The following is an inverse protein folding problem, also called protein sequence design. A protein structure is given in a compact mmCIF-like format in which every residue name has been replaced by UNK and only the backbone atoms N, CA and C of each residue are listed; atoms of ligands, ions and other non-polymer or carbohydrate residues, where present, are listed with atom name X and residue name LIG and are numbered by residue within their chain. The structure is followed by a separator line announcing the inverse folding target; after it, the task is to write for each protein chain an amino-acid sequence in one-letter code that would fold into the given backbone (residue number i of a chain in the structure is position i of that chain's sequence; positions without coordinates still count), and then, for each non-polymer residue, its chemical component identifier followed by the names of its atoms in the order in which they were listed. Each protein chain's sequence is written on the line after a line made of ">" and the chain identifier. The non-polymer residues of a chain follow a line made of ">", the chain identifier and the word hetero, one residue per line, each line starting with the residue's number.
data_IF_172713731594
#
_entry.id   IF_172713731594
#
_cell.length_a   1.000
_cell.length_b   1.000
_cell.length_c   1.000
_cell.angle_alpha   90.00
_cell.angle_beta   90.00
_cell.angle_gamma   90.00
#
_symmetry.space_group_name_H-M   'P 1'
#
loop_
_entity.id
_entity.type
_entity.pdbx_description
1 polymer ?
#
# COMPACT_ATOMS: atom_id res chain seq x y z
N UNK A 1 -0.43 2.54 -21.14
CA UNK A 1 -1.39 2.79 -20.45
C UNK A 1 -2.59 2.14 -20.90
N UNK A 2 -3.60 2.36 -21.88
CA UNK A 2 -5.00 1.51 -22.13
C UNK A 2 -4.97 0.14 -22.10
N UNK A 3 -3.71 -0.63 -21.68
CA UNK A 3 -3.53 -1.87 -22.02
C UNK A 3 -3.05 -2.20 -20.76
N UNK A 4 -2.57 -1.53 -19.53
CA UNK A 4 -2.35 -2.13 -17.94
C UNK A 4 -3.85 -1.62 -17.43
N UNK A 5 -4.77 -1.28 -17.71
CA UNK A 5 -6.27 -0.82 -17.26
C UNK A 5 -7.28 -1.98 -17.78
N UNK A 6 -6.97 -2.65 -18.97
CA UNK A 6 -7.71 -3.86 -18.86
C UNK A 6 -7.55 -4.95 -18.22
N UNK A 7 -6.07 -5.25 -18.05
CA UNK A 7 -5.25 -6.60 -16.98
C UNK A 7 -5.14 -6.37 -16.05
N UNK A 8 -5.26 -5.08 -14.97
CA UNK A 8 -5.26 -4.60 -13.46
C UNK A 8 -7.02 -5.14 -13.38
N UNK A 9 -7.92 -4.90 -14.06
CA UNK A 9 -9.08 -5.44 -13.53
C UNK A 9 -8.98 -6.70 -12.67
N UNK A 10 -8.26 -7.56 -12.86
CA UNK A 10 -8.20 -8.52 -12.14
C UNK A 10 -7.28 -8.78 -10.71
N UNK A 11 -6.54 -7.79 -10.51
CA UNK A 11 -5.78 -7.84 -9.70
C UNK A 11 -6.53 -6.63 -8.29
N UNK A 12 -7.21 -6.82 -7.27
CA UNK A 12 -8.03 -6.48 -6.56
C UNK A 12 -6.97 -6.85 -5.17
N UNK A 13 -6.08 -5.72 -4.67
CA UNK A 13 -5.19 -5.98 -3.58
C UNK A 13 -4.78 -4.57 -2.87
N UNK A 14 -5.51 -4.56 -1.51
CA UNK A 14 -6.57 -4.81 -0.75
C UNK A 14 -7.92 -4.77 -1.55
N UNK A 15 -7.98 -3.95 -1.96
CA UNK A 15 -9.24 -3.48 -2.73
C UNK A 15 -9.03 -3.43 -4.24
N UNK A 16 -9.89 -2.68 -5.26
CA UNK A 16 -9.63 -2.56 -6.85
C UNK A 16 -9.01 -0.79 -6.60
N UNK A 17 -9.54 0.18 -5.79
CA UNK A 17 -8.69 1.52 -5.47
C UNK A 17 -6.80 1.50 -5.37
N UNK A 18 -6.33 0.27 -4.36
CA UNK A 18 -5.04 0.23 -4.14
C UNK A 18 -4.22 -0.90 -5.78
N UNK A 19 -5.21 -1.32 -6.38
CA UNK A 19 -4.66 -2.90 -7.19
C UNK A 19 -3.70 -2.68 -8.19
N UNK A 20 -3.82 -1.31 -8.86
CA UNK A 20 -2.46 -1.40 -9.19
C UNK A 20 -1.46 -1.16 -8.68
N UNK A 21 -0.70 -0.93 -7.13
CA UNK A 21 0.45 -0.66 -6.72
C UNK A 21 1.41 -2.04 -7.01
N UNK A 22 0.76 -3.39 -6.44
CA UNK A 22 1.54 -4.66 -6.09
C UNK A 22 1.96 -4.86 -7.93
N UNK A 23 0.99 -5.07 -8.67
CA UNK A 23 1.42 -5.54 -10.35
C UNK A 23 2.55 -4.42 -11.06
N UNK A 24 2.81 -2.94 -10.56
CA UNK A 24 2.94 -2.40 -10.65
C UNK A 24 4.79 -2.05 -10.65
N UNK A 25 4.75 -2.98 -9.09
CA UNK A 25 6.16 -3.15 -8.51
C UNK A 25 6.96 -4.18 -8.97
N UNK A 26 5.86 -5.17 -9.01
CA UNK A 26 6.29 -6.60 -9.40
C UNK A 26 7.04 -6.79 -10.74
N UNK A 27 6.40 -5.97 -11.95
CA UNK A 27 7.03 -5.20 -13.12
C UNK A 27 8.16 -4.72 -13.10
N UNK A 28 8.40 -3.79 -12.45
CA UNK A 28 9.42 -2.93 -11.95
C UNK A 28 10.61 -4.06 -11.62
N UNK A 29 10.60 -4.70 -10.17
CA UNK A 29 11.46 -5.62 -10.08
C UNK A 29 11.51 -6.70 -11.26
N UNK A 30 10.76 -7.40 -11.92
CA UNK A 30 10.78 -8.13 -13.25
C UNK A 30 11.81 -7.22 -13.80
N UNK A 31 11.71 -6.66 -14.09
CA UNK A 31 12.43 -5.97 -15.34
C UNK A 31 13.78 -5.31 -15.28
N UNK A 32 14.07 -4.92 -13.56
CA UNK A 32 14.92 -4.10 -13.29
C UNK A 32 15.80 -5.00 -12.38
N UNK A 33 15.71 -5.98 -11.90
CA UNK A 33 16.37 -6.95 -11.05
C UNK A 33 16.61 -8.17 -11.68
N UNK A 34 17.87 -8.81 -11.55
CA UNK A 34 18.35 -9.94 -12.49
C UNK A 34 18.05 -11.05 -11.44
N UNK A 35 18.04 -10.91 -10.15
CA UNK A 35 17.56 -12.04 -9.47
C UNK A 35 16.05 -12.32 -9.27
N UNK A 36 15.08 -11.62 -9.94
CA UNK A 36 13.52 -11.62 -9.37
C UNK A 36 13.04 -12.93 -10.02
N UNK A 37 13.32 -14.12 -9.45
CA UNK A 37 12.20 -14.90 -9.90
C UNK A 37 11.01 -15.87 -9.22
N UNK A 38 10.23 -16.46 -9.37
CA UNK A 38 9.19 -17.29 -9.26
C UNK A 38 9.00 -17.20 -7.62
N UNK A 39 9.88 -17.81 -7.11
CA UNK A 39 9.72 -18.13 -5.43
C UNK A 39 10.13 -16.95 -4.91
N UNK A 40 10.75 -15.76 -5.53
CA UNK A 40 10.66 -14.35 -5.05
C UNK A 40 9.19 -13.67 -5.42
N UNK A 41 8.27 -13.90 -6.17
CA UNK A 41 7.09 -13.36 -6.35
C UNK A 41 6.13 -14.34 -5.39
N UNK A 42 6.63 -15.12 -5.20
CA UNK A 42 5.49 -16.08 -4.08
C UNK A 42 6.10 -15.73 -2.96
N UNK A 43 6.77 -15.39 -2.11
CA UNK A 43 7.49 -14.85 -1.10
C UNK A 43 6.85 -13.41 -0.77
N UNK A 44 6.86 -12.95 -1.93
CA UNK A 44 6.29 -11.39 -1.90
C UNK A 44 4.77 -11.57 -1.49
N UNK A 45 4.28 -12.03 -2.40
CA UNK A 45 2.79 -12.42 -2.31
C UNK A 45 2.43 -12.63 -1.06
N UNK A 46 3.19 -13.48 -0.40
CA UNK A 46 3.14 -14.24 0.91
C UNK A 46 3.18 -13.19 2.06
N UNK A 47 4.26 -12.09 2.05
CA UNK A 47 4.54 -11.11 2.65
C UNK A 47 3.13 -10.15 2.76
N UNK A 48 3.08 -9.94 1.47
CA UNK A 48 2.04 -8.95 1.18
C UNK A 48 0.98 -9.33 1.90
N UNK A 49 0.43 -10.43 1.42
CA UNK A 49 -1.07 -10.66 2.52
C UNK A 49 -1.05 -10.84 4.06
N UNK A 50 0.99 -11.50 4.68
CA UNK A 50 0.44 -10.98 5.80
C UNK A 50 0.57 -9.81 6.49
N UNK A 51 1.16 -9.04 5.67
CA UNK A 51 1.02 -7.02 6.33
C UNK A 51 -0.67 -7.24 5.82
N UNK A 52 -1.45 -7.26 4.85
CA UNK A 52 -2.52 -6.84 4.65
C UNK A 52 -3.72 -7.15 5.36
N UNK A 53 -3.28 -8.71 5.82
CA UNK A 53 -4.18 -9.47 6.86
C UNK A 53 -4.07 -8.54 8.11
N UNK A 54 -3.04 -8.32 8.58
CA UNK A 54 -2.57 -6.95 10.38
C UNK A 54 -3.33 -5.79 10.06
N UNK A 55 -3.45 -4.90 8.78
CA UNK A 55 -4.31 -3.88 8.63
C UNK A 55 -5.66 -4.41 8.64
N UNK A 56 -6.02 -5.69 8.31
CA UNK A 56 -7.72 -5.46 8.11
C UNK A 56 -7.93 -6.54 9.48
N UNK A 57 -7.31 -6.77 10.27
CA UNK A 57 -7.80 -7.06 11.49
C UNK A 57 -7.35 -5.56 12.61
N UNK A 58 -6.53 -4.90 12.49
CA UNK A 58 -6.19 -3.67 13.57
C UNK A 58 -6.94 -2.79 12.49
N UNK A 59 -7.40 -2.60 11.81
CA UNK A 59 -7.91 -1.33 11.64
C UNK A 59 -9.49 -1.75 10.44
N UNK A 60 -9.13 -1.27 9.20
CA UNK A 60 -9.85 -1.03 7.93
C UNK A 60 -9.04 -0.94 6.75
N UNK A 61 -9.13 -2.01 5.54
CA UNK A 61 -8.85 -1.23 4.39
C UNK A 61 -9.58 -1.17 3.39
N UNK A 62 -11.03 -0.71 3.93
CA UNK A 62 -11.78 0.08 2.68
C UNK A 62 -11.70 1.24 3.11
N UNK A 63 -11.67 2.05 1.78
CA UNK A 63 -11.94 3.96 1.91
C UNK A 63 -13.12 4.49 2.12
N UNK A 64 -14.16 3.71 2.26
CA UNK A 64 -15.36 3.96 2.19
C UNK A 64 -15.58 4.42 4.05
N UNK A 65 -14.81 3.47 4.71
CA UNK A 65 -14.34 3.23 6.14
C UNK A 65 -13.27 4.20 6.77
N UNK A 66 -11.86 4.20 6.13
CA UNK A 66 -10.88 4.68 6.38
C UNK A 66 -10.54 5.62 5.05
N UNK A 67 -10.93 6.03 4.51
CA UNK A 67 -10.10 6.99 3.32
C UNK A 67 -9.41 6.29 2.51
N UNK A 68 -8.20 6.51 1.41
CA UNK A 68 -7.25 6.00 0.74
C UNK A 68 -6.33 5.50 1.93
N UNK A 69 -5.94 5.91 2.21
CA UNK A 69 -5.11 5.14 3.61
C UNK A 69 -5.20 4.02 3.68
N UNK A 70 -6.64 3.48 3.49
CA UNK A 70 -7.41 2.10 4.04
C UNK A 70 -6.70 1.23 2.98
N UNK A 71 -6.66 2.21 1.57
CA UNK A 71 -6.84 0.92 -0.05
C UNK A 71 -5.24 1.20 -0.56
N UNK A 72 -5.07 2.83 -0.99
CA UNK A 72 -3.45 3.05 -1.42
C UNK A 72 -2.62 2.99 -0.54
N UNK A 73 -2.40 3.39 0.75
CA UNK A 73 -1.83 3.04 2.00
C UNK A 73 -1.26 1.94 2.24
N UNK A 74 -2.36 0.77 2.73
CA UNK A 74 -2.17 -0.68 2.67
C UNK A 74 -1.64 -1.24 1.82
N UNK A 75 -1.76 -0.88 0.20
CA UNK A 75 -1.30 -1.33 -1.23
C UNK A 75 -0.09 -1.03 -0.96
N UNK A 76 0.88 0.07 -0.85
CA UNK A 76 2.22 0.85 -0.49
C UNK A 76 2.66 -0.34 0.58
N UNK A 77 2.63 -1.33 1.27
CA UNK A 77 3.05 -1.89 2.51
C UNK A 77 3.37 -2.93 1.55
N UNK A 78 2.47 -3.56 0.86
CA UNK A 78 2.45 -5.06 0.42
C UNK A 78 4.13 -5.14 -0.20
N UNK A 79 4.60 -4.41 -0.49
CA UNK A 79 6.06 -4.24 -1.90
C UNK A 79 7.48 -4.24 -0.76
N UNK A 80 7.20 -4.61 0.12
CA UNK A 80 8.49 -5.04 0.83
C UNK A 80 9.79 -5.89 -0.13
N UNK A 81 10.25 -5.63 -1.21
CA UNK A 81 11.34 -6.23 -2.52
C UNK A 81 11.81 -7.28 -1.44
N UNK A 82 11.03 -8.80 -1.28
CA UNK A 82 11.93 -9.64 -1.00
C UNK A 82 12.75 -9.81 -0.08
N UNK A 83 11.68 -9.98 1.25
CA UNK A 83 12.19 -10.07 2.72
C UNK A 83 13.53 -11.23 2.16
N UNK A 84 13.41 -12.10 2.00
CA UNK A 84 14.60 -13.43 2.02
C UNK A 84 15.98 -13.36 1.32
N UNK A 85 15.87 -12.90 -0.57
CA UNK A 85 16.38 -12.12 -1.21
C UNK A 85 17.86 -11.24 -0.55
N UNK A 86 16.89 -10.29 -0.01
CA UNK A 86 17.95 -8.93 -0.02
C UNK A 86 18.02 -8.97 1.28
N UNK A 87 18.36 -10.21 2.55
CA UNK A 87 18.65 -10.28 3.64
C UNK A 87 18.00 -9.52 4.77
N UNK A 88 16.29 -8.51 4.45
CA UNK A 88 15.59 -8.02 5.23
C UNK A 88 15.47 -9.38 6.38
N UNK A 89 15.49 -8.16 7.92
CA UNK A 89 15.46 -8.79 9.24
C UNK A 89 13.51 -8.90 9.16
N UNK A 90 12.96 -9.75 9.76
CA UNK A 90 11.39 -9.42 9.78
C UNK A 90 11.09 -8.17 10.42
N UNK A 91 12.06 -7.44 11.18
CA UNK A 91 11.90 -6.01 12.07
C UNK A 91 12.25 -5.19 11.11
N UNK A 92 12.82 -5.32 9.89
CA UNK A 92 13.14 -4.30 9.19
C UNK A 92 11.99 -4.37 8.33
N UNK A 93 11.34 -5.80 8.09
CA UNK A 93 10.10 -5.71 7.29
C UNK A 93 8.70 -4.96 7.82
N UNK A 94 8.81 -5.62 8.93
CA UNK A 94 7.42 -4.21 9.92
C UNK A 94 7.76 -2.77 9.35
N UNK A 95 9.33 -2.24 9.81
CA UNK A 95 9.44 -1.00 9.73
C UNK A 95 9.61 -0.17 8.17
N UNK A 96 9.88 -1.06 6.99
CA UNK A 96 9.10 -0.63 5.95
C UNK A 96 7.75 -0.20 5.99
N UNK A 97 6.70 -1.39 6.12
CA UNK A 97 5.41 -1.42 6.75
C UNK A 97 4.77 -0.02 7.18
N UNK A 98 5.81 0.38 8.74
CA UNK A 98 5.12 1.52 9.25
C UNK A 98 5.79 2.52 8.52
N UNK A 99 7.02 3.00 7.79
CA UNK A 99 7.66 4.13 6.99
C UNK A 99 6.71 4.30 5.81
N UNK A 100 6.16 2.80 5.28
CA UNK A 100 4.84 3.13 4.02
C UNK A 100 3.71 4.17 4.41
N UNK A 101 3.11 3.62 5.43
CA UNK A 101 1.64 3.82 6.15
C UNK A 101 1.85 5.31 6.56
N UNK A 102 2.97 5.27 7.46
CA UNK A 102 2.80 6.71 8.23
C UNK A 102 2.94 7.86 7.06
N UNK A 103 3.39 7.33 6.16
CA UNK A 103 3.10 8.59 4.90
C UNK A 103 1.94 8.66 4.76
N UNK A 104 1.35 7.92 4.33
CA UNK A 104 -0.41 7.68 3.77
C UNK A 104 -1.63 8.14 4.93
N UNK A 105 -1.20 8.04 5.99
CA UNK A 105 -1.67 8.81 7.02
C UNK A 105 -2.41 10.10 7.17
N UNK A 106 -3.94 9.85 6.57
CA UNK A 106 -5.20 10.79 6.97
C UNK A 106 -5.27 11.17 5.09
N UNK A 107 -4.81 9.84 4.82
CA UNK A 107 -5.10 10.22 2.86
C UNK A 107 -6.76 10.61 2.90
N UNK A 108 -7.42 11.30 2.34
CA UNK A 108 -8.47 11.35 1.99
C UNK A 108 -9.12 10.65 0.68
N UNK A 109 -10.06 10.35 0.48
CA UNK A 109 -10.61 9.40 -0.63
C UNK A 109 -11.99 10.09 -1.34
N UNK A 110 -11.97 10.36 -3.00
CA UNK A 110 -12.61 11.57 -3.33
C UNK A 110 -12.46 10.87 -4.91
N UNK A 111 -12.89 10.21 -5.16
CA UNK A 111 -13.19 9.29 -7.04
C UNK A 111 -13.95 10.66 -7.49
N UNK A 112 -13.25 10.92 -8.78
CA UNK A 112 -13.81 11.63 -9.13
C UNK A 112 -14.83 11.21 -10.28
N UNK A 113 -16.20 11.62 -10.33
CA UNK A 113 -17.84 10.57 -10.54
C UNK A 113 -17.95 9.62 -9.98
N UNK A 114 -16.87 8.98 -9.03
CA UNK A 114 -17.25 7.56 -8.32
C UNK A 114 -16.18 6.63 -9.06
N UNK A 115 -15.55 6.89 -10.10
CA UNK A 115 -14.92 6.23 -10.79
C UNK A 115 -13.57 6.23 -10.49
N UNK A 116 -12.99 4.63 -10.05
CA UNK A 116 -11.53 4.47 -9.83
C UNK A 116 -10.41 4.65 -11.00
N UNK A 117 -10.24 6.06 -11.28
CA UNK A 117 -9.43 6.57 -12.57
C UNK A 117 -8.48 7.83 -11.88
N UNK A 118 -8.95 8.64 -11.11
CA UNK A 118 -8.52 10.11 -11.17
C UNK A 118 -9.29 10.37 -9.53
N UNK A 119 -8.28 10.25 -8.79
CA UNK A 119 -7.01 10.60 -8.50
C UNK A 119 -6.61 8.68 -8.32
N UNK A 120 -6.98 8.10 -8.06
CA UNK A 120 -6.63 6.82 -7.82
C UNK A 120 -5.50 5.72 -8.90
N UNK A 121 -5.61 6.26 -9.85
CA UNK A 121 -4.42 5.86 -10.29
C UNK A 121 -2.73 6.68 -10.32
N UNK A 122 -3.03 8.25 -10.25
CA UNK A 122 -1.83 8.79 -9.72
C UNK A 122 -1.43 8.48 -8.43
N UNK A 123 -2.27 8.05 -7.34
CA UNK A 123 -2.09 7.70 -6.08
C UNK A 123 -1.68 6.56 -6.14
N UNK A 124 -2.03 5.44 -6.81
CA UNK A 124 -1.50 3.92 -6.90
C UNK A 124 -0.11 4.52 -7.59
N UNK A 125 0.25 5.14 -8.12
CA UNK A 125 1.68 5.52 -9.18
C UNK A 125 2.79 5.94 -7.70
N UNK A 126 1.99 6.82 -7.14
CA UNK A 126 3.24 7.61 -6.47
C UNK A 126 3.43 6.56 -5.16
N UNK A 127 1.97 5.40 -5.28
CA UNK A 127 2.08 4.54 -3.93
C UNK A 127 3.74 3.75 -4.00
N UNK A 128 3.36 3.27 -5.25
CA UNK A 128 4.30 2.01 -5.84
C UNK A 128 6.09 3.06 -5.27
N UNK A 129 6.08 3.94 -5.69
CA UNK A 129 7.33 4.57 -5.57
C UNK A 129 7.74 5.04 -4.12
N UNK A 130 6.40 4.98 -3.33
CA UNK A 130 6.26 5.47 -2.12
C UNK A 130 7.44 4.21 -1.27
N UNK A 131 6.90 2.76 -1.66
CA UNK A 131 6.99 1.42 -1.33
C UNK A 131 8.14 1.46 -1.55
N UNK A 132 9.24 1.19 -2.98
CA UNK A 132 9.86 0.91 -3.15
C UNK A 132 11.38 1.81 -2.27
N UNK A 133 10.61 3.12 -1.95
CA UNK A 133 11.65 4.00 -1.09
C UNK A 133 11.70 3.44 0.32
N UNK A 134 10.30 3.26 0.74
CA UNK A 134 10.47 2.89 2.35
C UNK A 134 11.07 1.71 2.33
N UNK A 135 10.94 0.41 1.53
CA UNK A 135 12.36 -1.15 1.62
C UNK A 135 13.58 -0.26 1.81
N UNK A 136 13.84 0.51 1.14
CA UNK A 136 14.94 0.89 1.13
C UNK A 136 15.59 1.89 2.02
N UNK A 137 14.75 2.53 2.39
CA UNK A 137 15.02 3.56 3.97
C UNK A 137 15.53 2.04 5.07
N UNK A 138 14.34 1.29 4.90
CA UNK A 138 14.29 0.32 6.17
C UNK A 138 15.16 -0.47 6.26
N UNK A 139 15.91 -1.47 4.91
CA UNK A 139 17.45 -1.85 4.54
C UNK A 139 18.27 -1.05 4.89
N UNK A 140 18.71 0.16 5.36
CA UNK A 140 19.32 0.88 6.04
C UNK A 140 19.29 0.84 7.41
N UNK A 141 18.71 0.85 7.99
CA UNK A 141 18.22 0.71 9.60
C UNK A 141 19.00 -0.59 10.01
N UNK A 142 18.54 -0.77 11.23
CA UNK A 142 18.94 -2.26 12.36
C UNK A 142 17.85 -2.98 12.47
N UNK A 143 16.73 -2.47 12.16
CA UNK A 143 15.60 -2.74 12.55
C UNK A 143 14.54 -2.48 13.68
N UNK A 144 15.52 -1.56 14.49
CA UNK A 144 15.28 -0.62 15.33
C UNK A 144 14.09 0.12 14.78
N UNK A 145 13.28 0.58 15.83
CA UNK A 145 12.09 2.00 15.39
C UNK A 145 11.23 2.16 16.16
N UNK A 146 11.43 3.49 16.53
CA UNK A 146 10.62 4.14 17.79
C UNK A 146 9.22 4.43 17.37
N UNK A 147 8.55 4.32 16.30
CA UNK A 147 7.35 3.82 15.86
C UNK A 147 7.33 2.50 15.68
N UNK A 148 6.07 1.52 16.08
CA UNK A 148 5.65 0.37 15.61
C UNK A 148 5.03 0.22 14.78
N UNK A 149 4.69 -0.72 13.62
CA UNK A 149 3.63 -1.07 12.74
C UNK A 149 2.16 -0.70 13.38
N UNK A 150 2.22 -1.66 14.53
CA UNK A 150 0.73 -1.32 15.72
C UNK A 150 0.40 0.04 15.45
N UNK A 151 1.09 0.71 16.14
CA UNK A 151 0.72 2.27 16.73
C UNK A 151 0.38 2.67 15.39
N UNK A 152 1.09 2.44 13.96
CA UNK A 152 0.72 3.07 13.15
C UNK A 152 -1.06 2.75 12.13
N UNK A 153 -0.85 1.65 12.52
CA UNK A 153 -2.12 0.79 12.38
C UNK A 153 -3.31 1.43 13.50
N UNK A 154 -3.19 1.38 14.68
CA UNK A 154 -4.29 2.15 15.42
C UNK A 154 -4.76 3.16 15.11
N UNK A 155 -3.49 4.45 15.07
CA UNK A 155 -3.27 5.75 14.49
C UNK A 155 -4.41 5.42 13.16
N UNK A 156 -4.55 5.08 12.15
CA UNK A 156 -4.62 4.65 10.66
C UNK A 156 -6.17 4.88 11.18
N UNK A 157 -6.48 3.55 12.03
CA UNK A 157 -7.92 3.15 12.41
C UNK A 157 -8.79 4.81 12.81
N UNK A 158 -8.05 5.63 14.43
CA UNK A 158 -8.40 6.60 14.66
C UNK A 158 -8.84 7.69 14.18
N UNK A 159 -7.76 7.95 12.69
CA UNK A 159 -8.15 8.55 12.21
C UNK A 159 -8.90 8.92 10.70
N UNK A 160 -9.26 7.59 10.46
CA UNK A 160 -10.09 7.14 9.93
C UNK A 160 -11.53 7.23 10.67
N UNK A 161 -12.08 6.73 11.59
CA UNK A 161 -12.84 6.97 12.27
C UNK A 161 -13.43 8.85 12.61
N UNK A 162 -12.44 9.54 12.77
CA UNK A 162 -12.29 10.73 12.37
C UNK A 162 -12.46 11.61 11.48
N UNK A 163 -12.14 11.21 10.31
CA UNK A 163 -12.37 11.84 9.15
C UNK A 163 -13.73 11.74 9.02
N UNK A 164 -14.48 13.11 8.48
CA UNK A 164 -15.70 13.21 8.00
C UNK A 164 -16.02 12.85 7.09
N UNK A 165 -17.38 11.80 6.80
CA UNK A 165 -18.04 11.22 5.46
C UNK A 165 -17.73 11.92 4.36
N UNK A 166 -17.88 13.06 4.14
CA UNK A 166 -17.44 13.73 2.80
C UNK A 166 -15.77 13.52 2.10
N UNK A 167 -15.41 13.00 3.10
CA UNK A 167 -13.31 12.73 3.07
C UNK A 167 -13.47 11.47 2.76
N UNK A 168 -14.08 10.42 2.73
CA UNK A 168 -14.20 8.91 2.09
C UNK A 168 -14.76 8.74 0.95
N UNK A 169 -14.81 7.60 0.25
CA UNK A 169 -15.36 7.02 -0.66
C UNK A 169 -16.29 7.67 -1.12
N UNK A 170 -17.10 8.82 -1.21
CA UNK A 170 -18.46 9.37 -1.16
C UNK A 170 -18.89 10.18 -2.53
N UNK A 171 -17.89 10.49 -3.15
CA UNK A 171 -17.83 11.45 -4.53
C UNK A 171 -18.30 12.53 -3.92
N UNK A 172 -18.80 13.16 -2.96
CA UNK A 172 -19.02 14.43 -2.16
C UNK A 172 -17.90 15.50 -1.86
N UNK A 173 -16.79 15.39 -2.02
CA UNK A 173 -15.31 16.01 -1.22
C UNK A 173 -15.67 17.04 -3.27
N UNK A 174 -14.17 17.69 -2.27
CA UNK A 174 -13.67 19.03 -3.08
C UNK A 174 -13.07 18.78 -4.77
N UNK A 175 -13.27 17.38 -5.12
CA UNK A 175 -11.63 17.18 -6.51
C UNK A 175 -13.36 17.65 -7.62
N UNK A 176 -14.66 17.82 -7.45
CA UNK A 176 -15.77 18.10 -8.03
C UNK A 176 -15.73 19.13 -9.04
#
# INVERSE_FOLDING_TARGET
>A
MKKMLQEVAWFSAPTNGGGGVIPAVMHYCSRFRTDFNEDKIISFLLTAGAIGILFKEGASISAAEVGCQGEVGVAVLWQQLDSRSNGLLPSQIANAAEIGMEHNLGLTCDPVGGLVQIPCIERNTMGAIKAINAARLAKRGDGNHIISLDRVIATMHKTGKDMLQHYKETSLGVLL
#
